data_IF_058887253319
#
_entry.id   IF_058887253319
#
_cell.length_a   1.000
_cell.length_b   1.000
_cell.length_c   1.000
_cell.angle_alpha   90.00
_cell.angle_beta   90.00
_cell.angle_gamma   90.00
#
_symmetry.space_group_name_H-M   'P 1'
#
loop_
_entity.id
_entity.type
_entity.pdbx_description
1 polymer ?
#
# COMPACT_ATOMS: atom_id res chain seq x y z
N UNK A 1 16.64 -24.14 0.33
CA UNK A 1 15.17 -24.11 1.33
C UNK A 1 14.88 -23.18 1.50
N UNK A 2 13.41 -23.06 1.41
CA UNK A 2 12.40 -21.90 1.70
C UNK A 2 12.03 -21.82 3.03
N UNK A 3 13.00 -21.67 4.06
CA UNK A 3 12.98 -21.58 5.71
C UNK A 3 12.69 -20.46 6.19
N UNK A 4 11.34 -20.34 6.56
CA UNK A 4 10.87 -18.72 6.97
C UNK A 4 9.22 -18.64 6.75
N UNK A 5 8.91 -18.26 8.13
CA UNK A 5 7.00 -18.48 8.18
C UNK A 5 6.98 -17.26 6.95
N UNK A 6 7.44 -16.48 6.92
CA UNK A 6 6.62 -14.96 6.19
C UNK A 6 6.58 -14.74 4.87
N UNK A 7 7.44 -15.19 4.15
CA UNK A 7 7.06 -15.43 2.54
C UNK A 7 5.80 -16.69 2.51
N UNK A 8 5.70 -17.24 2.61
CA UNK A 8 4.56 -18.25 2.68
C UNK A 8 3.15 -17.94 3.44
N UNK A 9 3.51 -16.93 4.84
CA UNK A 9 2.33 -16.43 5.17
C UNK A 9 2.00 -15.49 3.98
N UNK A 10 2.60 -14.46 3.57
CA UNK A 10 2.50 -13.74 2.94
C UNK A 10 1.80 -13.88 1.62
N UNK A 11 2.37 -14.86 0.98
CA UNK A 11 2.00 -15.34 -0.22
C UNK A 11 0.31 -15.69 0.08
N UNK A 12 -0.26 -16.65 1.19
CA UNK A 12 -1.18 -17.15 1.11
C UNK A 12 -2.31 -15.95 1.70
N UNK A 13 -1.70 -14.75 2.01
CA UNK A 13 -2.57 -13.20 2.39
C UNK A 13 -3.32 -12.83 0.95
N UNK A 14 -2.09 -12.33 0.21
CA UNK A 14 -2.45 -12.06 -0.92
C UNK A 14 -3.00 -12.90 -1.65
N UNK A 15 -2.63 -14.18 -1.73
CA UNK A 15 -3.78 -15.15 -2.53
C UNK A 15 -5.28 -15.11 -2.49
N UNK A 16 -5.22 -14.74 -0.50
CA UNK A 16 -6.65 -14.73 -0.38
C UNK A 16 -7.48 -13.15 -0.46
N UNK A 17 -6.66 -12.49 -0.68
CA UNK A 17 -7.43 -11.24 -1.61
C UNK A 17 -7.07 -11.19 -2.90
N UNK A 18 -7.10 -12.23 -3.82
CA UNK A 18 -6.91 -12.33 -5.42
C UNK A 18 -5.68 -11.82 -5.63
N UNK A 19 -4.96 -11.25 -4.92
CA UNK A 19 -3.24 -10.79 -4.95
C UNK A 19 -2.46 -11.76 -5.68
N UNK A 20 -1.24 -11.01 -5.82
CA UNK A 20 -0.07 -11.62 -6.33
C UNK A 20 1.19 -11.05 -5.86
N UNK A 21 2.06 -11.80 -5.49
CA UNK A 21 3.56 -11.63 -4.73
C UNK A 21 4.51 -12.06 -5.82
N UNK A 22 5.61 -11.32 -6.21
CA UNK A 22 7.04 -11.10 -7.11
C UNK A 22 7.94 -11.05 -6.03
N UNK A 23 9.28 -11.92 -6.28
CA UNK A 23 10.27 -11.50 -5.21
C UNK A 23 11.31 -11.76 -6.17
N UNK A 24 12.33 -10.64 -6.29
CA UNK A 24 13.41 -10.06 -6.69
C UNK A 24 14.69 -10.71 -6.31
N UNK A 25 15.84 -11.04 -6.78
CA UNK A 25 17.04 -11.21 -5.96
C UNK A 25 18.22 -11.65 -6.75
N UNK A 26 19.09 -11.36 -6.92
CA UNK A 26 20.52 -11.14 -7.07
C UNK A 26 21.59 -11.64 -6.27
N UNK A 27 22.24 -12.34 -6.41
CA UNK A 27 23.46 -12.21 -5.39
C UNK A 27 24.47 -10.60 -5.54
N UNK A 28 24.82 -9.87 -4.25
CA UNK A 28 25.35 -8.39 -4.12
C UNK A 28 24.15 -7.28 -4.78
N UNK A 29 22.56 -7.80 -5.00
CA UNK A 29 21.98 -6.60 -5.93
C UNK A 29 21.33 -6.48 -4.47
N UNK A 30 20.82 -7.23 -3.67
CA UNK A 30 19.62 -7.50 -2.54
C UNK A 30 18.39 -8.02 -2.61
N UNK A 31 17.46 -7.71 -2.29
CA UNK A 31 15.90 -8.38 -2.50
C UNK A 31 15.01 -7.16 -2.87
N UNK A 32 13.94 -7.35 -3.42
CA UNK A 32 12.92 -6.56 -3.89
C UNK A 32 11.26 -7.56 -3.35
N UNK A 33 10.39 -7.11 -3.09
CA UNK A 33 9.28 -7.80 -2.86
C UNK A 33 8.09 -6.49 -3.35
N UNK A 34 7.78 -7.31 -4.65
CA UNK A 34 6.59 -6.30 -4.71
C UNK A 34 5.01 -7.28 -5.10
N UNK A 35 4.24 -6.34 -4.40
CA UNK A 35 2.49 -6.87 -4.05
C UNK A 35 1.90 -5.89 -5.03
N UNK A 36 0.91 -6.89 -5.63
CA UNK A 36 -0.22 -6.79 -6.44
C UNK A 36 -1.63 -6.80 -5.78
N UNK A 37 -2.95 -6.23 -5.48
CA UNK A 37 -3.76 -6.54 -4.87
C UNK A 37 -5.15 -5.71 -5.29
N UNK A 38 -6.03 -6.50 -6.33
CA UNK A 38 -7.01 -5.63 -7.18
C UNK A 38 -8.37 -5.14 -5.83
N UNK A 39 -8.24 -3.50 -5.91
CA UNK A 39 -8.93 -2.57 -5.67
C UNK A 39 -10.41 -2.56 -6.07
N UNK A 40 -11.24 -2.83 -5.41
CA UNK A 40 -12.87 -2.40 -6.22
C UNK A 40 -12.17 -0.63 -6.24
N UNK A 41 -12.92 -0.05 -7.36
CA UNK A 41 -13.08 1.27 -7.61
C UNK A 41 -13.22 1.85 -6.37
N UNK A 42 -13.27 3.13 -5.94
CA UNK A 42 -13.35 3.66 -4.89
C UNK A 42 -14.92 4.06 -4.90
N UNK A 43 -15.68 3.53 -3.98
CA UNK A 43 -17.08 4.02 -3.97
C UNK A 43 -16.69 5.33 -3.68
N UNK A 44 -17.57 6.33 -4.37
CA UNK A 44 -18.15 7.20 -4.17
C UNK A 44 -18.65 7.32 -2.59
N UNK A 45 -17.64 7.69 -1.67
CA UNK A 45 -17.84 7.55 -0.29
C UNK A 45 -18.43 9.29 -0.07
N UNK A 46 -19.42 9.60 0.13
CA UNK A 46 -20.06 10.91 0.14
C UNK A 46 -19.08 11.60 1.28
N UNK A 47 -18.46 11.14 2.19
CA UNK A 47 -17.45 11.90 3.30
C UNK A 47 -16.03 11.91 2.68
N UNK A 48 -15.85 11.45 1.67
CA UNK A 48 -14.43 11.69 1.35
C UNK A 48 -14.75 12.50 -0.35
N UNK A 49 -14.99 13.93 0.15
CA UNK A 49 -14.51 14.60 -1.10
C UNK A 49 -13.39 15.02 -0.87
N UNK A 50 -12.84 14.76 -1.83
CA UNK A 50 -11.31 15.17 -2.63
C UNK A 50 -10.87 15.80 -1.44
N UNK A 51 -9.71 15.11 -0.46
CA UNK A 51 -8.30 16.17 0.58
C UNK A 51 -9.06 17.55 0.30
N UNK A 52 -9.49 18.49 1.18
CA UNK A 52 -9.80 19.84 0.80
C UNK A 52 -8.45 20.59 0.60
N UNK A 53 -8.07 21.09 -0.42
CA UNK A 53 -6.15 21.69 -0.30
C UNK A 53 -6.16 22.46 1.34
N UNK A 54 -4.69 22.31 1.72
CA UNK A 54 -4.45 22.72 2.92
C UNK A 54 -3.93 24.42 2.60
N UNK A 55 -5.21 25.10 2.68
CA UNK A 55 -5.62 26.55 2.87
C UNK A 55 -3.82 26.73 3.94
N UNK A 56 -3.09 26.69 3.68
CA UNK A 56 -1.70 27.53 4.41
C UNK A 56 -2.12 28.88 4.37
N UNK A 57 -2.44 29.81 5.40
CA UNK A 57 -3.20 30.97 5.61
C UNK A 57 -2.76 31.44 7.22
N UNK A 58 -1.98 32.47 7.45
CA UNK A 58 -1.80 32.73 9.36
C UNK A 58 -2.86 33.44 9.39
N UNK A 59 -4.15 33.38 10.06
CA UNK A 59 -5.58 34.05 10.26
C UNK A 59 -4.93 34.64 11.48
N UNK A 60 -3.79 36.21 11.31
CA UNK A 60 -3.59 36.73 12.48
C UNK A 60 -4.64 37.19 13.08
N UNK A 61 -4.84 36.65 14.69
CA UNK A 61 -5.82 37.29 15.43
C UNK A 61 -6.10 39.01 15.63
N UNK A 62 -6.70 39.39 15.09
CA UNK A 62 -7.30 40.88 15.90
C UNK A 62 -7.09 41.39 17.17
N UNK A 63 -6.10 42.29 17.56
CA UNK A 63 -5.51 42.91 19.04
C UNK A 63 -6.16 42.75 19.64
#
# INVERSE_FOLDING_TARGET
>A
GVRGHGLPAMRARLRGLGGTLTVESAPGEGTALSAAVPLDPPGTDPADPADPPDPAGPMEAPR
#
